data_IF_696571634114
#
_entry.id   IF_696571634114
#
_cell.length_a   1.000
_cell.length_b   1.000
_cell.length_c   1.000
_cell.angle_alpha   90.00
_cell.angle_beta   90.00
_cell.angle_gamma   90.00
#
_symmetry.space_group_name_H-M   'P 1'
#
loop_
_entity.id
_entity.type
_entity.pdbx_description
1 polymer ?
#
# COMPACT_ATOMS: atom_id res chain seq x y z
N UNK A 1 -3.25 4.42 -12.78
CA UNK A 1 -2.99 5.87 -12.54
C UNK A 1 -2.53 6.69 -11.58
N UNK A 2 -1.32 7.15 -11.63
CA UNK A 2 -0.93 8.47 -10.38
C UNK A 2 -2.43 9.49 -10.33
N UNK A 3 -3.32 9.83 -8.83
CA UNK A 3 -3.99 10.94 -8.75
C UNK A 3 -3.73 11.87 -7.95
N UNK A 4 -2.79 11.60 -6.73
CA UNK A 4 -1.94 12.60 -6.26
C UNK A 4 -0.62 12.28 -6.03
N UNK A 5 0.24 13.54 -6.12
CA UNK A 5 1.78 13.55 -5.58
C UNK A 5 2.27 13.86 -4.88
N UNK A 6 1.68 14.38 -3.48
CA UNK A 6 2.28 15.26 -2.61
C UNK A 6 3.72 14.57 -1.76
N UNK A 7 4.73 15.69 -2.51
CA UNK A 7 6.19 15.20 -1.51
C UNK A 7 6.36 14.85 -0.37
N UNK A 8 6.62 13.82 0.37
CA UNK A 8 6.69 13.66 1.92
C UNK A 8 5.71 13.51 2.49
N UNK A 9 4.38 13.57 1.80
CA UNK A 9 2.94 13.81 2.45
C UNK A 9 1.86 12.95 1.86
N UNK A 10 1.90 12.71 0.82
CA UNK A 10 1.05 11.70 -0.30
C UNK A 10 0.69 11.46 -1.30
N UNK A 11 0.81 9.96 -1.29
CA UNK A 11 0.99 9.29 -2.99
C UNK A 11 -0.28 8.51 -3.11
N UNK A 12 -1.29 8.82 -4.32
CA UNK A 12 -2.32 8.09 -4.40
C UNK A 12 -2.43 7.34 -5.81
N UNK A 13 -2.69 6.58 -5.96
CA UNK A 13 -3.25 6.21 -7.66
C UNK A 13 -4.36 4.77 -7.48
N UNK A 14 -4.95 5.23 -8.73
CA UNK A 14 -5.43 3.59 -9.23
C UNK A 14 -4.50 2.50 -9.47
N UNK A 15 -4.90 0.95 -9.44
CA UNK A 15 -4.03 -0.08 -9.79
C UNK A 15 -4.89 -0.72 -10.52
N UNK A 16 -4.67 -1.11 -11.82
CA UNK A 16 -5.45 -1.88 -12.61
C UNK A 16 -4.32 -3.15 -13.36
N UNK A 17 -4.68 -4.35 -13.39
CA UNK A 17 -4.73 -5.45 -14.55
C UNK A 17 -5.65 -6.05 -14.85
N UNK A 18 -5.20 -7.34 -15.74
CA UNK A 18 -6.46 -8.30 -16.08
C UNK A 18 -7.36 -9.20 -15.04
N UNK A 19 -6.82 -9.16 -13.67
CA UNK A 19 -7.07 -10.14 -12.50
C UNK A 19 -7.66 -8.98 -11.13
N UNK A 20 -7.38 -7.61 -11.55
CA UNK A 20 -7.40 -6.95 -10.18
C UNK A 20 -7.98 -5.37 -10.50
N UNK A 21 -8.64 -4.53 -9.75
CA UNK A 21 -8.56 -3.29 -9.90
C UNK A 21 -8.62 -2.90 -8.46
N UNK A 22 -7.86 -1.98 -7.94
CA UNK A 22 -7.95 -0.87 -6.64
C UNK A 22 -7.57 0.31 -7.14
N UNK A 23 -7.35 0.76 -5.76
CA UNK A 23 -6.68 2.51 -5.02
C UNK A 23 -5.86 2.28 -4.02
N UNK A 24 -4.72 2.57 -3.86
CA UNK A 24 -4.02 2.52 -3.23
C UNK A 24 -3.60 4.08 -2.53
N UNK A 25 -3.66 3.96 -1.43
CA UNK A 25 -3.36 5.55 -0.38
C UNK A 25 -2.28 5.83 0.52
N UNK A 26 -0.84 6.29 0.51
CA UNK A 26 0.18 5.75 0.97
C UNK A 26 0.52 7.62 1.70
N UNK A 27 -0.28 7.73 3.14
CA UNK A 27 0.12 9.03 3.59
C UNK A 27 1.19 9.03 4.70
N UNK A 28 2.46 10.03 5.07
CA UNK A 28 3.53 10.06 5.40
C UNK A 28 3.56 11.08 6.29
N UNK A 29 3.48 10.74 7.74
CA UNK A 29 3.59 12.21 8.70
C UNK A 29 4.71 12.23 9.29
N UNK A 30 5.56 13.08 9.76
CA UNK A 30 7.11 13.18 10.06
C UNK A 30 6.17 13.30 11.58
N UNK A 31 7.07 12.40 12.52
CA UNK A 31 6.50 12.12 13.96
C UNK A 31 7.88 12.42 15.00
N UNK A 32 8.49 13.65 15.43
CA UNK A 32 9.61 13.42 16.37
C UNK A 32 10.79 13.07 15.14
N UNK A 33 11.52 12.33 15.86
CA UNK A 33 12.79 12.09 14.43
C UNK A 33 12.20 10.61 13.37
N UNK A 34 11.13 10.61 13.56
CA UNK A 34 10.66 8.88 12.75
C UNK A 34 9.37 10.03 11.95
N UNK A 35 8.97 8.63 10.76
CA UNK A 35 7.79 8.98 9.99
C UNK A 35 6.71 7.59 10.07
N UNK A 36 5.83 8.22 10.74
CA UNK A 36 4.24 7.47 10.70
C UNK A 36 3.84 7.52 9.55
N UNK A 37 3.53 6.30 9.32
CA UNK A 37 3.27 5.50 7.77
C UNK A 37 1.89 4.71 7.36
N UNK A 38 0.95 5.39 7.12
CA UNK A 38 -0.70 4.93 7.03
C UNK A 38 -0.60 4.68 5.27
N UNK A 39 -0.86 3.33 4.99
CA UNK A 39 -1.16 2.36 3.60
C UNK A 39 -2.65 2.07 3.85
N UNK A 40 -2.91 2.66 2.95
CA UNK A 40 -4.70 2.05 2.65
C UNK A 40 -4.72 1.91 1.16
N UNK A 41 -5.17 0.08 1.33
CA UNK A 41 -5.35 -0.19 0.01
C UNK A 41 -6.92 -1.01 -0.25
N UNK A 42 -7.47 -0.38 -0.95
CA UNK A 42 -8.67 -0.95 -1.60
C UNK A 42 -8.58 -1.95 -2.88
N UNK A 43 -9.02 -3.04 -2.99
CA UNK A 43 -8.98 -3.85 -4.18
C UNK A 43 -10.08 -4.95 -4.14
N UNK A 44 -10.67 -4.74 -5.54
CA UNK A 44 -11.69 -5.74 -5.87
C UNK A 44 -10.84 -6.41 -7.05
N UNK A 45 -10.87 -8.15 -6.88
CA UNK A 45 -10.36 -8.87 -7.98
C UNK A 45 -11.50 -9.46 -8.76
N UNK A 46 -11.42 -9.69 -9.85
CA UNK A 46 -12.26 -10.76 -10.36
C UNK A 46 -12.64 -11.84 -10.68
N UNK A 47 -12.27 -12.32 -9.90
CA UNK A 47 -12.61 -13.91 -9.33
C UNK A 47 -12.92 -14.00 -7.54
N UNK A 48 -13.76 -14.38 -7.42
CA UNK A 48 -14.34 -14.08 -6.01
C UNK A 48 -14.12 -14.37 -4.81
N UNK A 49 -13.58 -16.54 -5.35
CA UNK A 49 -12.98 -17.47 -4.59
C UNK A 49 -11.32 -16.20 -4.22
N UNK A 50 -10.60 -16.31 -4.96
CA UNK A 50 -9.69 -15.01 -4.38
C UNK A 50 -9.85 -13.79 -3.91
N UNK A 51 -10.82 -13.71 -4.29
CA UNK A 51 -11.68 -11.96 -3.25
C UNK A 51 -11.90 -12.70 -1.91
N UNK A 52 -12.15 -13.93 -1.44
CA UNK A 52 -11.80 -14.39 0.15
C UNK A 52 -10.38 -14.03 0.96
N UNK A 53 -9.43 -14.73 -0.23
CA UNK A 53 -7.88 -14.93 0.38
C UNK A 53 -7.07 -13.72 -0.36
N UNK A 54 -8.07 -12.63 -0.87
CA UNK A 54 -7.20 -11.46 -0.85
C UNK A 54 -6.75 -10.22 -0.08
N UNK A 55 -7.38 -10.41 1.10
CA UNK A 55 -6.92 -9.26 2.49
C UNK A 55 -5.82 -10.05 3.34
N UNK A 56 -6.11 -11.47 3.16
CA UNK A 56 -5.04 -12.27 3.91
C UNK A 56 -3.81 -12.04 3.49
N UNK A 57 -3.61 -12.27 2.31
CA UNK A 57 -2.31 -11.84 1.28
C UNK A 57 -1.81 -10.69 1.46
N UNK A 58 -2.85 -9.76 0.98
CA UNK A 58 -2.45 -8.27 1.12
C UNK A 58 -1.50 -8.15 2.28
N UNK A 59 -2.56 -8.09 3.46
CA UNK A 59 -1.87 -7.89 4.77
C UNK A 59 -0.62 -8.61 4.65
N UNK A 60 0.06 -9.91 4.70
CA UNK A 60 1.14 -10.61 4.94
C UNK A 60 1.93 -9.54 3.76
N UNK A 61 1.62 -9.17 2.94
CA UNK A 61 2.58 -8.38 1.93
C UNK A 61 2.66 -7.24 2.28
N UNK A 62 2.00 -6.42 3.22
CA UNK A 62 2.11 -4.92 3.81
C UNK A 62 3.63 -5.25 4.52
N UNK A 63 3.06 -6.32 5.63
CA UNK A 63 3.71 -6.70 6.66
C UNK A 63 5.60 -6.72 6.36
N UNK A 64 5.67 -7.79 5.02
CA UNK A 64 6.76 -8.06 4.56
C UNK A 64 7.41 -6.86 3.93
N UNK A 65 6.63 -6.11 3.45
CA UNK A 65 7.23 -4.65 2.80
C UNK A 65 7.71 -3.99 3.76
N UNK A 66 6.99 -3.61 5.08
CA UNK A 66 7.28 -2.46 6.27
C UNK A 66 8.34 -3.00 6.65
N UNK A 67 8.79 -4.49 7.01
CA UNK A 67 9.60 -5.38 7.04
C UNK A 67 11.14 -5.04 6.69
N UNK A 68 10.90 -5.36 5.08
CA UNK A 68 11.85 -4.57 4.20
C UNK A 68 12.66 -3.63 4.38
N UNK A 69 11.26 -2.16 4.10
CA UNK A 69 11.78 -0.90 4.30
C UNK A 69 12.26 -0.47 5.49
N UNK A 70 12.15 -0.57 6.69
CA UNK A 70 12.60 -0.72 8.11
C UNK A 70 14.31 -0.84 7.46
N UNK A 71 14.71 -2.22 7.34
CA UNK A 71 15.97 -2.79 7.00
C UNK A 71 16.55 -2.15 6.19
N UNK A 72 16.06 -1.35 4.55
CA UNK A 72 16.68 -0.69 3.73
C UNK A 72 16.80 0.84 4.54
N UNK A 73 16.23 0.68 5.42
CA UNK A 73 16.59 2.34 6.07
C UNK A 73 17.56 2.40 7.44
N UNK A 74 17.83 1.21 7.23
CA UNK A 74 18.72 1.03 8.52
C UNK A 74 20.60 0.81 8.39
N UNK A 75 20.57 0.52 6.89
CA UNK A 75 21.46 0.76 6.11
C UNK A 75 22.24 1.86 5.61
#
# INVERSE_FOLDING_TARGET
MITEKKHFERYEFHMSNKNMKGYWIGKFNKIGDGTEIEFTEEVSLNNPIMNLFAGIYLKKQQELYIKDLKKALVE
#
